data_IF_944792560445
#
_entry.id   IF_944792560445
#
_cell.length_a   1.000
_cell.length_b   1.000
_cell.length_c   1.000
_cell.angle_alpha   90.00
_cell.angle_beta   90.00
_cell.angle_gamma   90.00
#
_symmetry.space_group_name_H-M   'P 1'
#
loop_
_entity.id
_entity.type
_entity.pdbx_description
1 polymer ?
#
# COMPACT_ATOMS: atom_id res chain seq x y z
N UNK A 1 16.94 -15.47 -4.64
CA UNK A 1 17.16 -14.22 -4.02
C UNK A 1 15.34 -13.41 -3.71
N UNK A 2 15.28 -13.34 -2.36
CA UNK A 2 13.82 -12.80 -2.13
C UNK A 2 14.05 -11.28 -2.13
N UNK A 3 12.81 -10.99 -3.17
CA UNK A 3 13.06 -9.25 -3.20
C UNK A 3 11.50 -8.66 -2.53
N UNK A 4 11.10 -7.42 -2.63
CA UNK A 4 9.80 -7.53 -2.17
C UNK A 4 9.46 -5.43 -2.26
N UNK A 5 8.51 -5.42 -2.85
CA UNK A 5 7.91 -4.14 -3.19
C UNK A 5 7.39 -3.33 -1.76
N UNK A 6 7.75 -2.75 -1.18
CA UNK A 6 7.17 -2.37 -0.13
C UNK A 6 6.06 -1.52 -0.35
N UNK A 7 4.80 -1.63 -0.10
CA UNK A 7 3.98 -0.71 0.28
C UNK A 7 3.27 -0.28 1.28
N UNK A 8 2.99 1.17 1.66
CA UNK A 8 2.23 1.16 2.90
C UNK A 8 0.73 2.04 2.50
N UNK A 9 -0.58 1.57 3.54
CA UNK A 9 -1.32 2.37 3.41
C UNK A 9 -2.05 3.01 4.37
N UNK A 10 -3.14 4.32 4.04
CA UNK A 10 -3.34 4.69 5.60
C UNK A 10 -2.89 6.26 5.58
N UNK A 11 -1.42 6.52 4.98
CA UNK A 11 -0.88 7.59 4.74
C UNK A 11 -1.75 9.13 4.70
N UNK A 12 -1.43 9.73 5.53
CA UNK A 12 -0.78 10.23 6.25
C UNK A 12 -1.45 10.09 7.77
N UNK A 13 -0.09 9.94 8.77
CA UNK A 13 -0.45 10.17 9.83
C UNK A 13 0.84 10.92 11.05
N UNK A 14 0.54 11.24 11.59
CA UNK A 14 1.58 11.91 12.20
C UNK A 14 2.52 11.38 12.59
N UNK A 15 3.15 10.10 12.48
CA UNK A 15 4.58 9.26 12.07
C UNK A 15 4.95 8.98 11.06
N UNK A 16 4.11 9.32 9.65
CA UNK A 16 4.82 9.61 8.61
C UNK A 16 6.07 9.97 8.63
N UNK A 17 6.50 11.02 8.81
CA UNK A 17 7.86 11.82 8.54
C UNK A 17 8.75 10.62 9.26
N UNK A 18 8.70 10.21 10.51
CA UNK A 18 9.70 9.08 11.07
C UNK A 18 10.03 7.62 10.25
N UNK A 19 8.71 7.06 9.86
CA UNK A 19 8.59 5.74 8.10
C UNK A 19 9.15 6.65 7.54
N UNK A 20 9.54 7.59 7.08
CA UNK A 20 10.45 8.08 5.78
C UNK A 20 11.32 8.50 5.80
N UNK A 21 11.66 8.71 7.24
CA UNK A 21 13.65 9.10 7.54
C UNK A 21 14.06 7.66 7.54
N UNK A 22 13.07 6.23 8.26
CA UNK A 22 13.66 5.14 8.28
C UNK A 22 14.02 4.68 7.11
N UNK A 23 12.88 4.86 6.14
CA UNK A 23 12.91 4.21 4.86
C UNK A 23 14.39 5.32 3.78
N UNK A 24 14.41 6.06 3.91
CA UNK A 24 15.43 6.69 3.47
C UNK A 24 16.87 6.09 3.88
N UNK A 25 16.43 6.26 5.27
CA UNK A 25 18.43 5.91 5.83
C UNK A 25 18.46 4.55 5.44
N UNK A 26 17.70 3.36 4.60
CA UNK A 26 17.81 1.90 4.62
C UNK A 26 18.03 2.12 2.92
N UNK A 27 17.67 3.25 2.61
CA UNK A 27 17.54 3.29 1.18
C UNK A 27 16.51 2.98 0.28
N UNK A 28 15.24 2.55 1.01
CA UNK A 28 14.12 1.79 0.42
C UNK A 28 13.36 2.97 0.06
N UNK A 29 12.71 2.52 -1.47
CA UNK A 29 11.53 3.45 -1.82
C UNK A 29 10.43 2.77 -1.62
N UNK A 30 9.17 3.33 -1.59
CA UNK A 30 8.09 2.75 -0.82
C UNK A 30 6.73 3.49 -2.37
N UNK A 31 5.73 2.65 -2.43
CA UNK A 31 4.31 3.17 -3.17
C UNK A 31 3.52 3.51 -1.59
N UNK A 32 3.27 4.78 -1.00
CA UNK A 32 2.23 5.11 -0.17
C UNK A 32 0.61 5.49 -0.63
N UNK A 33 -0.12 4.26 -0.27
CA UNK A 33 -1.59 4.69 -0.80
C UNK A 33 -2.38 5.88 0.60
N UNK A 34 -2.61 6.96 0.04
CA UNK A 34 -2.96 7.72 1.03
C UNK A 34 -4.55 8.24 0.68
N UNK A 35 -4.66 8.02 2.20
CA UNK A 35 -6.46 8.13 2.19
C UNK A 35 -6.43 9.94 2.09
N UNK A 36 -7.45 10.20 1.08
CA UNK A 36 -7.54 11.92 1.43
C UNK A 36 -8.00 12.94 2.15
N UNK A 37 -8.57 11.92 3.04
CA UNK A 37 -9.02 12.75 4.30
C UNK A 37 -8.36 12.91 5.06
N UNK A 38 -6.79 11.77 5.06
CA UNK A 38 -5.87 12.10 6.22
C UNK A 38 -4.42 13.03 5.90
N UNK A 39 -4.75 13.04 4.62
CA UNK A 39 -3.74 13.83 3.71
C UNK A 39 -4.06 15.27 3.95
N UNK A 40 -5.46 15.86 4.05
CA UNK A 40 -6.20 16.96 4.23
C UNK A 40 -5.33 17.44 5.75
N UNK A 41 -5.76 16.42 6.30
CA UNK A 41 -5.80 16.80 8.25
C UNK A 41 -4.57 16.91 8.78
N UNK A 42 -3.17 16.04 8.15
CA UNK A 42 -1.71 16.01 8.11
C UNK A 42 -1.14 16.15 6.66
N UNK A 43 -1.13 17.45 6.33
CA UNK A 43 -1.03 17.82 5.14
C UNK A 43 0.34 18.37 4.99
N UNK A 44 1.40 18.67 5.99
CA UNK A 44 2.79 18.81 6.04
C UNK A 44 3.18 17.15 6.19
N UNK A 45 2.91 16.17 7.03
CA UNK A 45 3.56 15.20 6.47
C UNK A 45 3.99 14.18 5.41
N UNK A 46 2.56 14.52 4.80
CA UNK A 46 1.70 14.26 3.38
C UNK A 46 3.07 14.75 2.10
N UNK A 47 3.16 16.06 2.25
CA UNK A 47 4.37 16.92 1.82
C UNK A 47 5.70 16.18 1.74
N UNK A 48 5.77 16.02 2.98
CA UNK A 48 7.43 15.36 3.45
C UNK A 48 7.37 14.05 2.60
N UNK A 49 6.50 13.36 2.75
CA UNK A 49 7.03 12.28 1.98
C UNK A 49 6.91 12.25 0.50
N UNK A 50 6.21 12.35 -0.12
CA UNK A 50 6.63 12.93 -2.15
C UNK A 50 7.94 13.90 -1.97
N UNK A 51 8.13 14.74 -1.25
CA UNK A 51 9.79 15.72 -1.16
C UNK A 51 10.93 14.75 -0.93
N UNK A 52 10.67 13.58 -0.15
CA UNK A 52 11.79 12.76 0.15
C UNK A 52 11.92 11.43 -0.93
N UNK A 53 10.25 11.91 -1.91
CA UNK A 53 10.92 10.98 -3.12
C UNK A 53 10.16 9.26 -2.88
N UNK A 54 9.47 9.28 -2.16
CA UNK A 54 7.84 8.62 -1.84
C UNK A 54 7.21 8.46 -3.26
N UNK A 55 6.34 7.67 -3.55
CA UNK A 55 5.31 7.76 -4.58
C UNK A 55 4.28 7.31 -3.87
N UNK A 56 3.96 8.91 -3.34
CA UNK A 56 2.44 8.99 -3.10
C UNK A 56 0.98 8.58 -4.18
N UNK A 57 0.34 7.67 -3.60
CA UNK A 57 -1.29 6.85 -4.95
C UNK A 57 -2.36 7.06 -3.78
N UNK A 58 -3.26 7.01 -4.87
CA UNK A 58 -4.72 7.00 -4.21
C UNK A 58 -4.89 6.21 -3.61
N UNK A 59 -5.34 6.15 -2.63
CA UNK A 59 -6.38 4.89 -1.19
C UNK A 59 -7.80 5.79 -1.17
N UNK A 60 -8.29 5.92 -2.01
CA UNK A 60 -9.67 6.88 -2.01
C UNK A 60 -9.66 8.07 -0.85
N UNK A 61 -10.57 9.30 -0.99
CA UNK A 61 -11.04 10.00 -0.25
C UNK A 61 -10.95 9.76 1.34
N UNK A 62 -12.04 8.62 1.57
CA UNK A 62 -12.96 8.61 2.28
C UNK A 62 -12.36 7.36 3.51
N UNK A 63 -11.68 6.54 2.89
CA UNK A 63 -11.85 5.30 2.57
C UNK A 63 -12.77 3.79 2.93
N UNK A 64 -13.84 3.78 2.37
CA UNK A 64 -15.02 3.30 2.40
C UNK A 64 -14.59 2.07 1.83
N UNK A 65 -15.73 1.00 2.19
CA UNK A 65 -15.61 -0.64 1.73
C UNK A 65 -16.50 -0.37 0.02
N UNK A 66 -16.08 -0.65 -1.17
CA UNK A 66 -15.82 0.34 -2.49
C UNK A 66 -17.45 -0.64 -2.73
N UNK A 67 -17.35 -2.16 -2.30
CA UNK A 67 -18.79 -2.94 -2.35
C UNK A 67 -19.72 -2.51 -1.96
N UNK A 68 -19.73 -1.06 -0.70
CA UNK A 68 -21.45 -0.74 -0.25
C UNK A 68 -21.35 0.52 -1.02
N UNK A 69 -21.11 1.15 -1.98
CA UNK A 69 -20.66 2.02 -2.89
C UNK A 69 -21.95 1.71 -4.49
N UNK A 70 -22.39 2.58 -5.02
CA UNK A 70 -22.71 2.42 -6.55
C UNK A 70 -21.24 2.89 -7.21
N UNK A 71 -21.30 2.86 -8.41
CA UNK A 71 -20.46 2.77 -8.89
C UNK A 71 -19.85 4.73 -9.18
N UNK A 72 -20.93 5.35 -9.27
CA UNK A 72 -20.55 6.90 -9.60
C UNK A 72 -20.46 7.51 -7.84
N UNK A 73 -20.79 7.12 -6.88
CA UNK A 73 -20.08 7.29 -5.38
C UNK A 73 -18.75 6.59 -5.44
N UNK A 74 -18.43 5.84 -6.16
CA UNK A 74 -16.65 5.02 -5.71
C UNK A 74 -16.24 6.17 -6.56
N UNK A 75 -16.32 6.67 -7.87
CA UNK A 75 -15.59 7.15 -8.73
C UNK A 75 -15.62 8.77 -8.34
N UNK A 76 -17.12 8.90 -7.35
CA UNK A 76 -16.70 10.62 -6.97
C UNK A 76 -15.42 10.43 -5.63
N UNK A 77 -15.67 9.38 -4.87
CA UNK A 77 -14.12 9.57 -3.97
C UNK A 77 -12.93 9.24 -4.41
N UNK A 78 -12.85 8.41 -5.27
CA UNK A 78 -11.57 8.49 -6.09
C UNK A 78 -10.83 9.69 -7.12
N UNK A 79 -12.13 10.35 -7.87
CA UNK A 79 -11.69 11.68 -7.90
C UNK A 79 -10.90 12.34 -7.09
N UNK A 80 -12.32 12.88 -5.74
CA UNK A 80 -11.62 13.78 -4.83
C UNK A 80 -10.44 13.49 -4.49
N UNK A 81 -9.88 12.30 -4.20
CA UNK A 81 -8.62 11.53 -3.45
C UNK A 81 -7.94 12.34 -4.72
N UNK A 82 -8.05 12.31 -5.90
CA UNK A 82 -6.85 12.60 -6.87
C UNK A 82 -6.88 14.02 -6.72
N UNK A 83 -7.97 15.43 -6.57
CA UNK A 83 -7.50 16.50 -6.59
C UNK A 83 -6.77 16.97 -5.39
N UNK A 84 -6.92 15.97 -4.51
CA UNK A 84 -6.12 16.17 -3.12
C UNK A 84 -4.72 16.01 -3.70
N UNK A 85 -4.30 14.58 -3.93
CA UNK A 85 -2.99 14.67 -4.47
C UNK A 85 -2.07 15.52 -5.68
N UNK A 86 -3.20 15.97 -6.55
CA UNK A 86 -2.55 16.88 -7.67
C UNK A 86 -1.77 18.14 -7.04
N UNK A 87 -3.05 18.44 -5.40
CA UNK A 87 -2.45 19.28 -4.47
C UNK A 87 -1.18 19.54 -3.84
N UNK A 88 -1.42 18.12 -3.81
CA UNK A 88 0.09 17.62 -2.75
C UNK A 88 0.79 17.72 -3.33
N UNK A 89 1.20 17.07 -4.25
CA UNK A 89 2.48 17.09 -5.83
C UNK A 89 2.90 18.43 -5.81
N UNK A 90 2.01 19.37 -6.44
CA UNK A 90 2.49 20.75 -6.54
C UNK A 90 2.75 21.46 -5.03
N UNK A 91 2.40 21.33 -3.68
CA UNK A 91 2.78 21.59 -3.10
C UNK A 91 4.27 21.33 -2.94
N UNK A 92 4.40 20.10 -2.91
CA UNK A 92 6.28 19.45 -2.71
C UNK A 92 6.65 19.69 -3.62
N UNK A 93 6.74 20.38 -4.84
CA UNK A 93 7.05 20.70 -6.23
C UNK A 93 7.76 19.66 -6.60
N UNK A 94 6.95 18.90 -6.80
CA UNK A 94 7.93 17.47 -7.19
C UNK A 94 6.51 17.26 -8.56
N UNK A 95 7.12 17.03 -9.80
CA UNK A 95 6.08 16.19 -10.97
C UNK A 95 5.24 14.79 -10.53
N UNK A 96 4.34 15.19 -10.33
CA UNK A 96 3.76 13.56 -10.21
C UNK A 96 3.55 12.70 -11.26
N UNK A 97 4.86 11.58 -11.32
CA UNK A 97 5.17 10.75 -12.54
C UNK A 97 3.87 9.60 -12.92
N UNK A 98 3.49 8.91 -11.30
CA UNK A 98 2.86 7.90 -11.74
C UNK A 98 1.58 8.36 -10.82
N UNK A 99 0.16 7.65 -11.34
CA UNK A 99 -0.81 7.59 -10.33
C UNK A 99 -1.19 6.12 -10.03
N UNK A 100 -0.84 5.47 -9.25
CA UNK A 100 -1.03 4.08 -8.58
C UNK A 100 -2.39 4.22 -7.38
N UNK A 101 -2.96 2.76 -7.71
CA UNK A 101 -4.25 3.06 -6.67
C UNK A 101 -4.43 2.23 -6.13
N UNK A 102 -5.31 1.82 -4.99
CA UNK A 102 -5.13 0.53 -4.48
C UNK A 102 -6.58 0.77 -3.14
N UNK A 103 -7.60 -0.28 -3.71
CA UNK A 103 -8.95 -0.25 -3.33
C UNK A 103 -8.46 -0.54 -1.53
N UNK A 104 -9.34 0.42 -0.32
CA UNK A 104 -9.38 0.63 0.65
C UNK A 104 -9.64 -1.51 0.99
N UNK A 105 -9.21 -1.61 1.90
CA UNK A 105 -9.52 -3.19 2.84
C UNK A 105 -9.28 -4.57 1.33
N UNK A 106 -8.94 -3.75 -0.29
CA UNK A 106 -8.42 -4.58 -1.27
C UNK A 106 -10.13 -5.17 -1.98
N UNK A 107 -10.62 -3.94 -0.94
CA UNK A 107 -12.53 -4.21 -1.60
C UNK A 107 -12.93 -3.82 -3.11
N UNK A 108 -12.62 -4.51 -3.97
CA UNK A 108 -12.93 -4.12 -5.37
C UNK A 108 -14.22 -3.79 -5.75
N UNK A 109 -15.04 -3.34 -5.00
CA UNK A 109 -16.39 -2.96 -5.08
C UNK A 109 -17.14 -4.06 -5.86
N UNK A 110 -16.66 -5.48 -5.42
CA UNK A 110 -17.91 -6.51 -5.65
C UNK A 110 -18.33 -6.97 -7.25
N UNK A 111 -20.13 -6.73 -7.69
CA UNK A 111 -20.00 -6.73 -9.24
C UNK A 111 -19.88 -5.45 -9.48
N UNK A 112 -19.40 -4.19 -8.88
CA UNK A 112 -18.89 -3.09 -9.97
C UNK A 112 -17.69 -3.22 -10.20
N UNK A 113 -16.79 -4.21 -9.62
CA UNK A 113 -15.40 -4.49 -9.88
C UNK A 113 -15.21 -4.41 -11.42
N UNK A 114 -15.50 -4.79 -12.35
CA UNK A 114 -15.19 -4.50 -13.99
C UNK A 114 -15.31 -3.34 -14.30
N UNK A 115 -16.30 -2.45 -14.07
CA UNK A 115 -16.85 -1.31 -14.02
C UNK A 115 -15.96 -0.09 -13.76
N UNK A 116 -15.32 -0.55 -12.30
CA UNK A 116 -13.96 0.34 -11.85
C UNK A 116 -12.94 0.22 -12.21
N UNK A 117 -12.42 -1.20 -12.63
CA UNK A 117 -11.50 -1.36 -13.67
C UNK A 117 -11.31 -0.61 -15.34
N UNK A 118 -12.49 -0.68 -15.57
CA UNK A 118 -12.71 0.06 -17.02
C UNK A 118 -11.82 1.87 -16.62
N UNK A 119 -13.28 2.46 -15.54
CA UNK A 119 -12.89 4.16 -15.24
C UNK A 119 -11.16 3.92 -14.76
N UNK A 120 -10.43 3.10 -13.99
CA UNK A 120 -9.55 3.37 -13.52
C UNK A 120 -8.29 3.30 -15.25
N UNK A 121 -8.80 2.13 -16.03
CA UNK A 121 -7.78 2.40 -17.37
C UNK A 121 -8.09 3.79 -18.05
N UNK A 122 -9.41 3.88 -18.09
CA UNK A 122 -9.80 5.43 -19.07
C UNK A 122 -9.21 6.49 -18.62
N UNK A 123 -9.05 6.81 -17.05
CA UNK A 123 -8.66 7.50 -16.35
C UNK A 123 -7.12 7.67 -16.27
N UNK A 124 -6.58 6.36 -17.00
CA UNK A 124 -4.86 6.44 -17.40
C UNK A 124 -4.23 5.89 -15.80
N UNK A 125 -4.68 5.47 -14.74
CA UNK A 125 -3.84 5.55 -13.53
C UNK A 125 -2.66 3.90 -14.15
N UNK A 126 -1.23 4.04 -13.17
CA UNK A 126 -0.75 3.23 -13.40
C UNK A 126 -0.70 2.07 -12.43
N UNK A 127 -0.14 0.68 -13.29
CA UNK A 127 -0.57 -0.26 -12.26
C UNK A 127 0.81 -0.05 -12.12
N UNK A 128 1.23 -0.87 -10.74
CA UNK A 128 2.39 -1.57 -10.33
C UNK A 128 2.98 -2.83 -10.61
N UNK A 129 4.25 -2.79 -11.31
CA UNK A 129 4.72 -4.12 -11.99
C UNK A 129 4.66 -4.92 -11.26
N UNK A 130 3.91 -6.29 -11.69
CA UNK A 130 3.58 -7.36 -10.76
C UNK A 130 3.81 -8.70 -11.48
N UNK A 131 4.19 -8.38 -12.79
CA UNK A 131 4.50 -9.06 -13.20
C UNK A 131 5.28 -10.36 -13.27
N UNK A 132 6.01 -10.43 -12.19
CA UNK A 132 7.25 -11.32 -11.61
C UNK A 132 6.83 -11.59 -10.80
N UNK A 133 5.26 -11.58 -10.17
CA UNK A 133 5.01 -12.08 -8.93
C UNK A 133 5.01 -13.53 -9.11
N UNK A 134 5.43 -15.02 -8.68
CA UNK A 134 5.66 -16.00 -9.11
C UNK A 134 4.22 -17.00 -8.49
N UNK A 135 3.21 -16.05 -7.93
CA UNK A 135 2.25 -16.88 -7.43
C UNK A 135 1.17 -17.38 -8.18
N UNK A 136 0.57 -19.09 -8.18
CA UNK A 136 -0.40 -19.19 -8.97
C UNK A 136 -1.35 -18.64 -8.57
N UNK A 137 -1.80 -19.02 -7.51
CA UNK A 137 -2.70 -17.83 -7.61
C UNK A 137 -3.33 -16.39 -7.63
N UNK A 138 -2.20 -15.71 -7.71
CA UNK A 138 -2.16 -14.53 -8.35
C UNK A 138 -2.75 -14.38 -9.44
N UNK A 139 -2.13 -15.08 -10.43
CA UNK A 139 -3.07 -15.09 -11.73
C UNK A 139 -4.08 -16.19 -12.01
N UNK A 140 -4.15 -17.11 -11.37
CA UNK A 140 -5.73 -17.42 -11.10
C UNK A 140 -6.91 -16.68 -10.92
N UNK A 141 -6.63 -16.06 -10.39
CA UNK A 141 -7.52 -14.71 -9.93
C UNK A 141 -7.50 -13.84 -10.47
N UNK A 142 -7.41 -13.05 -11.49
CA UNK A 142 -6.80 -12.36 -12.63
C UNK A 142 -6.13 -11.21 -11.76
N UNK A 143 -5.44 -11.03 -10.79
CA UNK A 143 -5.03 -9.62 -10.10
C UNK A 143 -3.65 -9.39 -11.16
N UNK A 144 -2.93 -9.82 -11.63
CA UNK A 144 -2.07 -9.51 -12.56
C UNK A 144 -2.83 -8.73 -13.86
N UNK A 145 -4.04 -8.28 -14.05
CA UNK A 145 -4.97 -8.18 -14.86
C UNK A 145 -5.83 -6.62 -14.32
N UNK A 146 -5.52 -6.92 -12.95
CA UNK A 146 -5.97 -5.57 -12.05
C UNK A 146 -5.25 -4.10 -12.43
N UNK A 147 -5.71 -3.36 -12.75
CA UNK A 147 -4.92 -2.09 -12.30
C UNK A 147 -4.29 -1.40 -11.46
N UNK A 148 -5.45 -1.65 -10.09
CA UNK A 148 -5.50 -1.62 -9.03
C UNK A 148 -4.06 -2.41 -8.44
N UNK A 149 -3.54 -1.75 -7.38
CA UNK A 149 -2.10 -2.27 -6.56
C UNK A 149 -2.96 -3.33 -5.23
N UNK A 150 -3.12 -4.87 -5.70
CA UNK A 150 -3.06 -5.22 -4.33
C UNK A 150 -2.15 -6.07 -3.90
N UNK A 151 -1.81 -6.67 -2.76
CA UNK A 151 -0.25 -6.90 -1.73
C UNK A 151 -0.48 -8.81 -2.19
N UNK A 152 0.95 -9.50 -1.61
CA UNK A 152 0.75 -10.56 -1.69
C UNK A 152 1.39 -10.68 -0.51
N UNK A 153 1.93 -10.20 0.75
CA UNK A 153 1.61 -10.21 2.19
C UNK A 153 1.41 -9.32 2.97
N UNK A 154 0.36 -9.30 3.66
CA UNK A 154 0.21 -7.65 4.65
C UNK A 154 0.56 -8.67 6.12
N UNK A 155 1.65 -7.73 6.67
CA UNK A 155 1.12 -7.65 7.81
C UNK A 155 0.62 -8.35 9.21
N UNK A 156 -0.81 -7.08 8.59
CA UNK A 156 -2.14 -6.86 9.65
C UNK A 156 -1.55 -6.45 10.66
N UNK A 157 -0.53 -5.82 11.11
CA UNK A 157 -0.17 -5.20 12.78
C UNK A 157 -0.67 -4.15 13.03
N UNK A 158 -2.14 -3.01 11.67
CA UNK A 158 -2.75 -2.84 12.53
C UNK A 158 -3.91 -3.06 13.18
N UNK A 159 -4.05 -4.95 13.04
CA UNK A 159 -4.95 -5.20 14.27
C UNK A 159 -4.66 -5.23 15.44
N UNK A 160 -3.76 -5.14 16.42
CA UNK A 160 -3.02 -4.57 17.22
C UNK A 160 -3.64 -3.41 18.28
N UNK A 161 -4.03 -2.80 17.48
CA UNK A 161 -4.97 -1.31 18.14
C UNK A 161 -6.77 -1.89 18.01
N UNK A 162 -7.20 -2.62 17.53
CA UNK A 162 -8.23 -2.95 17.22
C UNK A 162 -8.63 -4.54 18.06
N UNK A 163 -8.11 -5.59 18.28
CA UNK A 163 -8.24 -6.95 18.76
C UNK A 163 -6.94 -7.34 19.80
N UNK A 164 -7.79 -7.16 20.81
CA UNK A 164 -6.54 -7.23 22.00
C UNK A 164 -5.94 -8.58 22.22
N UNK A 165 -7.02 -9.67 21.00
CA UNK A 165 -6.52 -10.78 21.61
C UNK A 165 -4.95 -11.06 20.13
N UNK A 166 -4.86 -10.08 19.09
CA UNK A 166 -3.80 -9.77 17.98
C UNK A 166 -2.60 -8.99 18.95
N UNK A 167 -1.53 -9.39 18.80
CA UNK A 167 -0.17 -8.98 19.26
C UNK A 167 0.97 -9.14 18.61
N UNK A 168 2.16 -8.57 18.91
CA UNK A 168 3.15 -8.85 18.22
C UNK A 168 3.56 -9.89 17.69
N UNK A 169 3.44 -10.98 18.56
CA UNK A 169 3.40 -12.07 18.26
C UNK A 169 2.77 -12.66 17.60
N UNK A 170 1.77 -12.29 17.47
CA UNK A 170 0.61 -12.78 16.03
C UNK A 170 1.27 -12.24 14.58
N UNK A 171 1.88 -10.91 14.69
CA UNK A 171 2.67 -10.51 13.49
C UNK A 171 3.82 -11.50 13.36
N UNK A 172 4.43 -11.87 13.98
CA UNK A 172 5.62 -12.99 14.13
C UNK A 172 5.45 -14.12 13.61
N UNK A 173 4.22 -14.37 14.22
CA UNK A 173 3.38 -15.79 13.75
C UNK A 173 3.13 -15.94 12.58
N UNK A 174 2.54 -14.54 12.18
CA UNK A 174 2.10 -14.40 10.69
C UNK A 174 3.25 -14.55 9.67
N UNK A 175 4.46 -13.90 9.78
CA UNK A 175 5.71 -13.99 9.16
C UNK A 175 6.35 -15.48 8.85
N UNK A 176 6.24 -16.33 10.16
CA UNK A 176 6.71 -17.57 9.54
C UNK A 176 5.59 -18.84 8.95
N UNK A 177 4.61 -18.42 9.05
CA UNK A 177 2.97 -19.18 8.61
C UNK A 177 3.92 -19.89 6.93
N UNK A 178 3.84 -21.25 6.98
CA UNK A 178 4.36 -21.84 5.87
C UNK A 178 3.07 -22.16 4.64
N UNK A 179 2.32 -22.06 5.47
CA UNK A 179 0.77 -22.29 4.89
C UNK A 179 -0.69 -21.32 4.83
N UNK A 180 -0.18 -20.05 4.77
CA UNK A 180 -1.85 -19.08 4.97
C UNK A 180 -2.31 -19.72 4.28
N UNK A 181 -3.82 -18.82 4.91
CA UNK A 181 -5.00 -19.14 4.10
C UNK A 181 -5.05 -18.18 3.51
N UNK A 182 -4.64 -16.78 3.43
CA UNK A 182 -4.44 -15.56 2.57
C UNK A 182 -2.93 -15.15 2.10
N UNK A 183 -3.10 -14.83 1.37
CA UNK A 183 -1.75 -13.87 0.53
C UNK A 183 -0.29 -15.54 0.05
N UNK A 184 1.06 -15.35 0.21
CA UNK A 184 1.79 -15.97 0.13
C UNK A 184 2.63 -16.27 1.47
N UNK A 185 3.22 -17.09 1.59
CA UNK A 185 4.27 -17.25 1.86
C UNK A 185 5.27 -16.32 2.25
N UNK A 186 5.82 -15.83 3.22
CA UNK A 186 6.82 -14.79 3.06
C UNK A 186 8.39 -15.32 3.02
N UNK A 187 8.81 -16.34 3.50
CA UNK A 187 10.09 -16.79 3.02
C UNK A 187 9.95 -17.85 2.70
N UNK A 188 10.35 -18.28 1.25
CA UNK A 188 10.69 -19.41 0.56
C UNK A 188 11.99 -19.22 -0.34
N UNK A 189 12.25 -19.82 -1.63
CA UNK A 189 12.89 -19.73 -2.26
C UNK A 189 12.35 -19.04 -3.76
N UNK A 190 13.64 -18.07 -3.41
CA UNK A 190 13.10 -17.06 -5.16
C UNK A 190 11.35 -16.16 -5.07
N UNK A 191 11.65 -16.15 -3.92
CA UNK A 191 10.00 -15.02 -3.54
C UNK A 191 9.98 -13.81 -3.95
N UNK A 192 9.36 -13.31 -4.90
CA UNK A 192 8.64 -11.72 -5.22
C UNK A 192 7.62 -11.35 -4.30
N UNK A 193 7.55 -10.44 -3.51
CA UNK A 193 6.63 -9.57 -3.37
C UNK A 193 6.36 -8.26 -2.92
N UNK A 194 5.24 -8.01 -3.05
CA UNK A 194 4.03 -6.80 -2.91
C UNK A 194 3.80 -6.73 -1.49
N UNK A 195 4.62 -6.40 -0.27
CA UNK A 195 4.05 -6.39 1.00
C UNK A 195 3.79 -5.01 1.72
N UNK A 196 2.76 -5.32 2.39
CA UNK A 196 1.73 -4.66 3.15
C UNK A 196 2.31 -3.97 4.41
N UNK A 197 2.67 -2.57 5.20
CA UNK A 197 2.02 -1.98 6.40
C UNK A 197 1.67 -1.32 6.17
N UNK A 198 1.13 -0.61 7.37
CA UNK A 198 -0.13 0.49 7.36
C UNK A 198 0.70 1.47 8.18
N UNK A 199 0.34 2.82 8.15
CA UNK A 199 0.77 4.13 8.79
C UNK A 199 -0.50 4.60 10.10
N UNK A 200 -0.21 3.80 10.90
CA UNK A 200 -0.92 4.24 12.30
C UNK A 200 -0.28 4.81 13.60
N UNK A 201 0.06 5.75 13.77
CA UNK A 201 0.39 6.46 15.18
C UNK A 201 -0.42 5.44 16.20
N UNK A 202 -1.62 5.03 15.99
CA UNK A 202 -2.14 3.84 17.52
C UNK A 202 -1.17 2.75 17.23
N UNK A 203 -0.95 2.16 16.09
CA UNK A 203 -0.38 0.97 16.33
C UNK A 203 1.50 1.42 17.17
N UNK A 204 1.85 2.54 16.30
CA UNK A 204 2.84 2.98 16.93
C UNK A 204 3.68 3.36 18.92
N UNK A 205 1.95 3.64 19.11
CA UNK A 205 1.45 3.92 20.49
C UNK A 205 1.79 2.43 21.34
N UNK A 206 1.07 1.40 20.70
CA UNK A 206 0.96 0.13 21.33
C UNK A 206 2.78 -0.74 21.10
N UNK A 207 3.18 -0.16 19.57
CA UNK A 207 4.25 -0.96 19.42
C UNK A 207 5.25 0.01 18.96
N UNK A 208 6.30 0.91 19.53
CA UNK A 208 7.02 1.62 19.46
C UNK A 208 7.79 1.55 18.35
N UNK A 209 8.00 2.24 17.38
CA UNK A 209 8.75 2.21 16.28
C UNK A 209 8.58 0.34 15.40
N UNK A 210 7.44 0.15 15.14
CA UNK A 210 7.18 -1.63 14.85
C UNK A 210 7.06 -1.17 13.29
N UNK A 211 7.35 -0.37 12.46
CA UNK A 211 7.63 -0.40 11.13
C UNK A 211 9.67 -0.50 11.06
N UNK A 212 10.27 -0.01 11.79
CA UNK A 212 11.45 -0.09 12.05
C UNK A 212 11.98 -1.81 12.36
N UNK A 213 11.11 -2.22 13.14
CA UNK A 213 11.22 -4.07 13.55
C UNK A 213 10.57 -4.69 12.27
N UNK A 214 9.74 -4.32 11.98
CA UNK A 214 9.27 -5.63 10.36
C UNK A 214 9.97 -5.36 9.68
N UNK A 215 11.02 -3.86 9.15
CA UNK A 215 11.65 -3.75 8.24
C UNK A 215 13.07 -4.60 8.13
N UNK A 216 13.60 -4.63 9.54
CA UNK A 216 15.02 -5.01 10.37
C UNK A 216 14.70 -6.24 9.83
N UNK A 217 13.45 -7.03 10.62
CA UNK A 217 13.13 -8.63 10.15
C UNK A 217 12.93 -9.14 8.80
N UNK A 218 12.65 -8.23 7.93
CA UNK A 218 12.90 -8.49 6.48
C UNK A 218 14.21 -8.67 6.24
N UNK A 219 15.28 -7.74 6.25
CA UNK A 219 16.40 -7.55 5.57
C UNK A 219 17.14 -8.28 6.45
N UNK A 220 16.92 -8.69 7.70
CA UNK A 220 17.60 -9.71 8.47
C UNK A 220 17.77 -11.39 7.54
N UNK A 221 16.37 -11.56 7.51
CA UNK A 221 15.78 -12.57 7.02
C UNK A 221 16.13 -12.57 5.05
N UNK A 222 17.13 -11.61 4.65
CA UNK A 222 17.71 -11.72 3.65
C UNK A 222 16.49 -11.47 2.27
N UNK A 223 15.77 -10.24 2.70
CA UNK A 223 14.66 -9.63 1.81
C UNK A 223 15.30 -8.36 1.02
N UNK A 224 15.61 -8.32 0.20
CA UNK A 224 16.14 -7.11 -1.13
C UNK A 224 14.66 -6.24 -1.47
N UNK A 225 14.95 -5.20 -0.83
CA UNK A 225 13.48 -3.97 -1.33
C UNK A 225 13.75 -3.77 -2.82
N UNK A 226 12.85 -3.82 -3.94
CA UNK A 226 12.66 -2.73 -5.20
C UNK A 226 12.38 -2.03 -5.19
N UNK A 227 13.16 -1.21 -6.27
CA UNK A 227 12.42 0.16 -6.37
C UNK A 227 10.77 0.33 -7.05
N UNK A 228 9.85 0.90 -6.56
CA UNK A 228 8.82 0.97 -7.32
C UNK A 228 8.65 1.08 -9.08
N UNK A 229 8.38 0.30 -9.84
CA UNK A 229 8.22 0.41 -10.91
C UNK A 229 6.66 0.19 -11.36
N UNK A 230 6.46 0.81 -12.85
CA UNK A 230 4.86 0.64 -13.26
C UNK A 230 4.61 0.72 -14.61
N UNK A 231 3.81 0.30 -14.81
CA UNK A 231 3.19 -0.28 -16.12
C UNK A 231 2.13 0.71 -16.56
N UNK A 232 2.34 1.38 -17.64
CA UNK A 232 1.40 2.60 -18.32
C UNK A 232 0.45 1.23 -19.00
N UNK A 233 -1.19 1.79 -18.47
CA UNK A 233 -2.00 0.61 -18.85
C UNK A 233 -2.56 1.17 -20.42
N UNK A 234 -2.79 0.42 -21.34
CA UNK A 234 -2.59 0.97 -22.70
C UNK A 234 -4.25 1.86 -23.04
#
# INVERSE_FOLDING_TARGET
MNTALLTIDDVSSCITPAIVDDLCARGIKAVMFAVGMNVERLWNEAVYAVQKGMTVGNHSYSHPAFSDLTVEEAIADIEKCEEVLDRLYQAAGVARQYRPFRFPYGDKGGENKAALQNYLAEKRFDKVDDRHIPYAWWHENELDKDIDTLWTFDFEEYRIQYDPTFTQKSVWAKTQDNNPKSGAVLFGENQRHIVLMHDFAETDAIWPDYYCHLLDYLQENGVVFDKPAFIKVP
#
